data_IF_509446757758
#
_entry.id   IF_509446757758
#
_cell.length_a   1.000
_cell.length_b   1.000
_cell.length_c   1.000
_cell.angle_alpha   90.00
_cell.angle_beta   90.00
_cell.angle_gamma   90.00
#
_symmetry.space_group_name_H-M   'P 1'
#
loop_
_entity.id
_entity.type
_entity.pdbx_description
1 polymer ?
#
# COMPACT_ATOMS: atom_id res chain seq x y z
N UNK A 1 8.16 24.89 35.44
CA UNK A 1 7.56 23.81 35.08
C UNK A 1 6.96 24.00 33.62
N UNK A 2 8.08 23.59 32.79
CA UNK A 2 7.20 23.59 31.53
C UNK A 2 6.41 22.29 30.61
N UNK A 3 5.76 22.93 30.41
CA UNK A 3 4.16 21.75 29.81
C UNK A 3 4.59 21.43 28.41
N UNK A 4 5.51 20.82 28.00
CA UNK A 4 5.48 20.54 26.38
C UNK A 4 4.07 19.95 25.88
N UNK A 5 3.58 20.45 25.00
CA UNK A 5 2.40 20.15 24.22
C UNK A 5 2.89 19.16 23.04
N UNK A 6 2.88 17.63 23.51
CA UNK A 6 2.68 16.47 22.45
C UNK A 6 1.38 17.09 21.74
N UNK A 7 1.95 17.85 20.61
CA UNK A 7 1.67 17.67 19.11
C UNK A 7 0.80 16.43 19.09
N UNK A 8 0.04 15.95 19.00
CA UNK A 8 -0.21 14.14 18.56
C UNK A 8 -0.72 15.04 16.60
N UNK A 9 0.26 14.71 16.19
CA UNK A 9 -0.01 14.74 14.71
C UNK A 9 -0.91 14.08 14.38
N UNK A 10 -2.26 14.18 13.75
CA UNK A 10 -3.27 13.72 13.27
C UNK A 10 -2.91 13.10 11.87
N UNK A 11 -1.90 11.68 11.89
CA UNK A 11 -1.64 10.71 10.73
C UNK A 11 -2.95 10.54 10.13
N UNK A 12 -3.43 11.36 9.06
CA UNK A 12 -4.31 11.39 8.30
C UNK A 12 -3.54 10.16 6.93
N UNK A 13 -3.62 8.98 6.97
CA UNK A 13 -3.59 7.74 5.93
C UNK A 13 -4.50 8.04 4.85
N UNK A 14 -4.40 8.48 3.99
CA UNK A 14 -5.02 8.45 2.50
C UNK A 14 -4.79 7.35 1.46
N UNK A 15 -5.97 6.48 1.40
CA UNK A 15 -5.36 4.95 0.40
C UNK A 15 -5.34 5.78 -1.08
N UNK A 16 -4.20 5.87 -1.88
CA UNK A 16 -4.15 6.63 -2.85
C UNK A 16 -4.51 5.31 -4.11
N UNK A 17 -3.98 4.51 -3.68
CA UNK A 17 -4.27 3.17 -4.76
C UNK A 17 -4.48 2.00 -4.34
N UNK A 18 -5.20 1.23 -4.16
CA UNK A 18 -5.67 -0.19 -3.88
C UNK A 18 -5.43 -1.00 -5.50
N UNK A 19 -4.99 -2.20 -5.19
CA UNK A 19 -5.10 -3.37 -5.70
C UNK A 19 -5.49 -4.68 -5.08
N UNK A 20 -6.50 -5.34 -5.72
CA UNK A 20 -6.98 -7.04 -4.89
C UNK A 20 -7.10 -7.66 -6.03
N UNK A 21 -6.45 -8.85 -5.82
CA UNK A 21 -5.86 -9.84 -7.06
C UNK A 21 -6.04 -11.15 -6.04
N UNK A 22 -7.31 -11.87 -6.77
CA UNK A 22 -7.21 -13.25 -6.34
C UNK A 22 -6.74 -14.25 -7.69
N UNK A 23 -5.92 -15.45 -7.05
CA UNK A 23 -5.45 -16.24 -8.44
C UNK A 23 -6.74 -17.30 -8.59
N UNK A 24 -6.13 -17.43 -9.90
CA UNK A 24 -7.16 -18.48 -10.64
C UNK A 24 -8.05 -19.39 -10.13
N UNK A 25 -6.72 -20.40 -8.54
CA UNK A 25 -7.88 -20.66 -7.86
C UNK A 25 -8.62 -20.74 -6.78
N UNK A 26 -8.68 -19.14 -6.13
CA UNK A 26 -9.50 -18.61 -5.59
C UNK A 26 -8.90 -18.50 -4.33
N UNK A 27 -7.91 -19.52 -3.95
CA UNK A 27 -7.43 -19.99 -2.75
C UNK A 27 -6.27 -19.08 -2.14
N UNK A 28 -5.93 -17.90 -3.03
CA UNK A 28 -5.29 -17.02 -2.49
C UNK A 28 -5.17 -15.73 -3.36
N UNK A 29 -5.53 -14.60 -1.77
CA UNK A 29 -5.93 -13.52 -2.14
C UNK A 29 -4.12 -12.81 -2.16
N UNK A 30 -4.14 -11.31 -3.25
CA UNK A 30 -3.19 -10.75 -2.67
C UNK A 30 -3.70 -9.26 -2.44
N UNK A 31 -3.58 -8.17 -2.37
CA UNK A 31 -3.58 -7.21 -1.94
C UNK A 31 -2.70 -6.24 -1.77
N UNK A 32 -2.53 -5.14 -2.65
CA UNK A 32 -1.54 -3.95 -2.95
C UNK A 32 -2.32 -2.26 -2.65
N UNK A 33 -1.79 -1.85 -1.44
CA UNK A 33 -1.80 -1.04 -1.22
C UNK A 33 -0.99 0.08 -1.04
N UNK A 34 -1.07 1.49 -1.56
CA UNK A 34 -0.42 2.85 -1.47
C UNK A 34 -1.12 4.05 -0.52
N UNK A 35 -0.22 4.30 0.28
CA UNK A 35 -0.71 5.18 1.47
C UNK A 35 0.11 6.18 1.08
N UNK A 36 -0.95 7.53 0.77
CA UNK A 36 -0.24 8.89 1.66
C UNK A 36 -0.44 8.92 3.55
N UNK A 37 1.32 9.54 3.65
CA UNK A 37 0.79 9.46 5.29
C UNK A 37 0.62 11.18 5.72
N UNK A 38 0.51 11.85 4.88
CA UNK A 38 0.13 13.36 5.19
C UNK A 38 1.06 14.20 5.14
N UNK A 39 2.40 13.40 5.62
CA UNK A 39 3.80 14.50 6.06
C UNK A 39 4.67 14.40 4.46
N UNK A 40 4.37 13.95 3.59
CA UNK A 40 4.93 13.60 2.61
C UNK A 40 5.46 12.24 1.97
N UNK A 41 5.35 11.58 3.05
CA UNK A 41 5.75 10.54 3.12
C UNK A 41 4.76 8.79 2.45
N UNK A 42 4.73 8.01 1.52
CA UNK A 42 4.24 6.94 1.40
C UNK A 42 4.41 5.45 1.81
N UNK A 43 3.43 4.84 2.20
CA UNK A 43 3.65 3.18 2.50
C UNK A 43 3.05 2.19 1.60
N UNK A 44 3.38 1.82 1.09
CA UNK A 44 3.30 0.75 -0.08
C UNK A 44 3.28 -0.54 1.23
N UNK A 45 1.95 -1.25 1.08
CA UNK A 45 1.56 -2.33 2.14
C UNK A 45 0.87 -3.63 0.96
N UNK A 46 1.68 -4.69 1.00
CA UNK A 46 1.26 -5.31 0.30
C UNK A 46 1.20 -6.99 0.91
N UNK A 47 -0.10 -7.49 0.71
CA UNK A 47 -0.57 -8.53 1.90
C UNK A 47 -1.11 -9.72 1.07
N UNK A 48 -0.65 -11.00 1.35
CA UNK A 48 -0.92 -12.27 1.25
C UNK A 48 -2.13 -13.06 1.99
N UNK A 49 -3.23 -13.13 1.41
CA UNK A 49 -4.52 -14.01 2.35
C UNK A 49 -3.80 -15.71 1.89
N UNK A 50 -4.31 -16.51 2.36
CA UNK A 50 -4.71 -17.80 2.25
C UNK A 50 -6.41 -17.48 2.45
N UNK A 51 -7.34 -18.27 1.26
CA UNK A 51 -8.88 -17.81 0.93
C UNK A 51 -8.78 -19.40 1.17
N UNK A 52 -9.69 -19.71 2.27
CA UNK A 52 -10.44 -20.84 2.59
C UNK A 52 -11.85 -21.03 1.57
N UNK A 53 -12.44 -22.14 1.11
CA UNK A 53 -13.80 -22.85 0.64
C UNK A 53 -14.74 -22.05 1.13
N UNK A 54 -14.72 -22.02 2.69
CA UNK A 54 -15.66 -21.56 3.37
C UNK A 54 -15.92 -20.12 3.74
N UNK A 55 -15.41 -19.19 2.74
CA UNK A 55 -15.10 -17.54 2.67
C UNK A 55 -14.21 -16.96 3.36
N UNK A 56 -13.25 -17.82 4.70
CA UNK A 56 -12.64 -17.28 5.56
C UNK A 56 -10.99 -17.17 4.89
N UNK A 57 -10.68 -15.74 5.11
CA UNK A 57 -9.52 -15.27 4.74
C UNK A 57 -8.66 -15.18 5.95
N UNK A 58 -7.26 -15.71 5.70
CA UNK A 58 -6.42 -15.11 6.75
C UNK A 58 -5.15 -14.81 6.27
N UNK A 59 -4.90 -14.14 6.64
CA UNK A 59 -3.83 -13.15 6.68
C UNK A 59 -1.91 -14.04 6.58
N UNK A 60 -1.57 -14.02 5.80
CA UNK A 60 -0.39 -15.26 5.54
C UNK A 60 1.22 -14.17 5.54
N UNK A 61 1.21 -13.22 4.80
CA UNK A 61 2.26 -12.49 5.03
C UNK A 61 2.16 -10.63 4.98
N UNK A 62 2.37 -10.08 5.27
CA UNK A 62 2.34 -8.32 5.35
C UNK A 62 3.79 -7.88 5.00
N UNK A 63 4.03 -6.97 3.85
CA UNK A 63 5.42 -6.43 3.83
C UNK A 63 4.62 -5.10 3.83
N UNK A 64 5.71 -3.86 4.60
CA UNK A 64 5.79 -2.97 4.61
C UNK A 64 6.94 -2.00 3.88
N UNK A 65 6.65 -0.84 3.10
CA UNK A 65 7.60 -0.35 2.48
C UNK A 65 7.39 1.27 2.34
N UNK A 66 8.49 1.69 3.20
CA UNK A 66 8.39 2.96 2.96
C UNK A 66 8.84 4.07 2.28
N UNK A 67 8.45 5.13 1.57
CA UNK A 67 9.15 5.79 0.82
C UNK A 67 8.50 6.91 0.97
N UNK A 68 10.28 7.89 1.12
CA UNK A 68 10.18 9.76 1.29
C UNK A 68 9.28 10.64 0.49
N UNK A 69 9.19 10.12 -0.89
CA UNK A 69 8.48 10.62 -1.69
C UNK A 69 7.46 9.87 -2.80
N UNK A 70 6.39 10.53 -3.56
CA UNK A 70 6.02 9.75 -4.70
C UNK A 70 6.91 9.66 -6.21
N UNK A 71 8.09 10.57 -5.98
CA UNK A 71 9.09 10.40 -7.05
C UNK A 71 9.83 9.04 -6.88
N UNK A 72 10.29 8.76 -5.53
CA UNK A 72 10.72 7.52 -5.28
C UNK A 72 9.86 6.10 -5.63
N UNK A 73 8.67 6.23 -5.34
CA UNK A 73 7.57 5.40 -5.67
C UNK A 73 7.26 5.24 -7.48
N UNK A 74 7.48 6.28 -8.13
CA UNK A 74 7.42 6.55 -9.48
C UNK A 74 8.98 6.13 -10.25
N UNK A 75 9.71 6.29 -10.22
CA UNK A 75 10.81 6.04 -10.29
C UNK A 75 12.35 5.63 -9.90
N UNK A 76 11.75 4.66 -8.46
CA UNK A 76 12.82 3.84 -7.84
C UNK A 76 12.62 2.46 -8.55
N UNK A 77 13.67 1.86 -7.55
CA UNK A 77 13.38 0.38 -7.43
C UNK A 77 12.10 -0.44 -7.66
N UNK A 78 11.48 -0.16 -6.74
CA UNK A 78 9.49 -0.51 -6.88
C UNK A 78 9.20 -0.47 -8.09
N UNK A 79 9.25 0.26 -9.22
CA UNK A 79 8.93 0.33 -10.19
C UNK A 79 9.21 -0.92 -10.51
N UNK A 80 11.02 -1.91 -10.86
CA UNK A 80 10.61 -2.87 -11.22
C UNK A 80 10.33 -3.72 -11.47
N UNK A 81 9.48 -3.69 -9.89
CA UNK A 81 8.37 -4.90 -9.35
C UNK A 81 7.35 -5.46 -10.16
N UNK A 82 6.49 -6.45 -10.62
CA UNK A 82 5.46 -6.76 -11.35
C UNK A 82 4.33 -5.70 -10.75
N UNK A 83 4.45 -5.39 -9.08
CA UNK A 83 3.62 -4.84 -8.22
C UNK A 83 3.53 -3.46 -8.19
N UNK A 84 4.69 -2.54 -8.63
CA UNK A 84 5.63 -1.64 -8.78
C UNK A 84 4.73 -0.86 -10.46
N UNK A 85 4.77 -1.77 -11.40
CA UNK A 85 4.27 -1.94 -12.67
C UNK A 85 2.86 -1.86 -13.06
N UNK A 86 2.21 -2.32 -12.13
CA UNK A 86 0.83 -1.99 -11.79
C UNK A 86 0.41 -1.42 -10.83
N UNK A 87 1.44 -0.44 -10.44
CA UNK A 87 1.15 0.64 -10.05
C UNK A 87 1.08 2.15 -11.14
N UNK A 88 1.98 2.20 -11.44
CA UNK A 88 2.28 2.84 -12.85
C UNK A 88 1.46 2.98 -13.80
N UNK A 89 1.27 1.54 -14.04
CA UNK A 89 0.29 1.45 -15.21
C UNK A 89 -1.28 1.86 -14.56
N UNK A 90 -1.62 2.45 -13.13
CA UNK A 90 -2.95 2.46 -13.07
C UNK A 90 -3.98 3.90 -13.41
N UNK A 91 -4.36 3.80 -13.17
CA UNK A 91 -5.82 5.40 -13.76
C UNK A 91 -5.52 6.50 -13.02
N UNK A 92 -4.64 5.99 -11.82
CA UNK A 92 -4.57 6.62 -10.50
C UNK A 92 -3.26 7.69 -11.56
N UNK A 93 -2.57 7.82 -12.45
CA UNK A 93 -1.73 9.02 -13.11
C UNK A 93 -2.47 9.43 -14.31
N UNK A 94 -3.78 9.21 -14.69
CA UNK A 94 -4.37 9.65 -15.77
C UNK A 94 -5.55 10.68 -15.25
N UNK A 95 -5.70 10.94 -13.62
CA UNK A 95 -6.82 11.79 -12.95
C UNK A 95 -6.01 12.78 -12.82
N UNK A 96 -4.79 12.69 -12.46
CA UNK A 96 -3.92 14.26 -12.39
C UNK A 96 -3.75 14.96 -13.26
#
# INVERSE_FOLDING_TARGET
MGWQLFKRQVIIMVVLFENINKNKKGNKKFILKILDNSNGNYVVIQQVFACFPDGGEVLQSEKKENFASLADLREGEYTRTRQGKLFIRSDFWTAV
#
